data_IF_149538356719
#
_entry.id   IF_149538356719
#
_cell.length_a   1.000
_cell.length_b   1.000
_cell.length_c   1.000
_cell.angle_alpha   90.00
_cell.angle_beta   90.00
_cell.angle_gamma   90.00
#
_symmetry.space_group_name_H-M   'P 1'
#
loop_
_entity.id
_entity.type
_entity.pdbx_description
1 polymer ?
#
# COMPACT_ATOMS: atom_id res chain seq x y z
N UNK A 1 -77.88 -2.16 42.74
CA UNK A 1 -76.54 -2.47 43.05
C UNK A 1 -76.13 -3.01 41.56
N UNK A 2 -75.18 -1.89 41.24
CA UNK A 2 -74.62 -2.75 39.98
C UNK A 2 -73.02 -2.20 39.52
N UNK A 3 -72.36 -3.00 39.89
CA UNK A 3 -70.90 -3.39 39.67
C UNK A 3 -70.36 -3.34 38.29
N UNK A 4 -70.47 -2.11 37.60
CA UNK A 4 -69.23 -2.34 36.45
C UNK A 4 -67.87 -2.95 36.72
N UNK A 5 -67.93 -4.12 35.98
CA UNK A 5 -66.14 -4.36 35.56
C UNK A 5 -65.72 -3.35 34.55
N UNK A 6 -64.68 -2.62 34.93
CA UNK A 6 -63.92 -1.97 33.80
C UNK A 6 -62.47 -3.17 33.49
N UNK A 7 -62.53 -3.30 32.11
CA UNK A 7 -61.65 -4.07 31.09
C UNK A 7 -60.55 -3.34 30.64
N UNK A 8 -59.50 -3.55 31.31
CA UNK A 8 -58.72 -2.59 30.83
C UNK A 8 -57.87 -3.32 29.73
N UNK A 9 -57.74 -3.47 28.47
CA UNK A 9 -56.65 -3.95 27.41
C UNK A 9 -55.24 -3.05 27.59
N UNK A 10 -54.48 -3.19 27.45
CA UNK A 10 -52.88 -3.09 27.40
C UNK A 10 -52.32 -3.85 26.19
N UNK A 11 -52.28 -2.58 25.48
CA UNK A 11 -51.38 -2.70 23.71
C UNK A 11 -50.40 -2.91 24.26
N UNK A 12 -49.44 -4.19 23.84
CA UNK A 12 -48.36 -4.29 23.98
C UNK A 12 -47.77 -3.60 22.81
N UNK A 13 -46.91 -2.42 22.78
CA UNK A 13 -46.15 -1.92 21.34
C UNK A 13 -44.71 -2.66 21.53
N UNK A 14 -44.97 -3.97 20.38
CA UNK A 14 -43.51 -4.59 19.72
C UNK A 14 -42.87 -3.38 18.88
N UNK A 15 -41.73 -3.23 20.02
CA UNK A 15 -40.62 -2.06 19.50
C UNK A 15 -39.79 -3.23 18.62
N UNK A 16 -40.04 -2.60 17.00
CA UNK A 16 -39.34 -3.76 15.90
C UNK A 16 -37.82 -3.23 16.17
N UNK A 17 -37.07 -3.36 16.78
CA UNK A 17 -35.70 -2.89 16.65
C UNK A 17 -35.09 -3.40 15.09
N UNK A 18 -34.94 -2.67 14.54
CA UNK A 18 -34.68 -2.11 12.96
C UNK A 18 -32.92 -2.25 13.28
N UNK A 19 -32.56 -3.38 13.27
CA UNK A 19 -31.27 -3.62 13.04
C UNK A 19 -30.74 -2.78 11.40
N UNK A 20 -30.42 -1.68 11.65
CA UNK A 20 -29.60 -1.13 11.19
C UNK A 20 -28.00 -1.52 10.28
N UNK A 21 -28.65 -2.48 9.08
CA UNK A 21 -27.29 -2.88 8.86
C UNK A 21 -26.19 -1.50 7.99
N UNK A 22 -25.67 -0.78 9.22
CA UNK A 22 -24.73 0.26 8.37
C UNK A 22 -24.28 -0.58 7.15
N UNK A 23 -24.31 0.24 5.84
CA UNK A 23 -23.96 0.05 5.27
C UNK A 23 -22.27 0.24 4.54
N UNK A 24 -21.76 -0.68 4.39
CA UNK A 24 -20.26 -0.11 4.76
C UNK A 24 -20.02 0.89 3.44
N UNK A 25 -19.33 2.04 3.82
CA UNK A 25 -18.78 3.49 2.91
C UNK A 25 -18.27 2.79 1.85
N UNK A 26 -18.67 2.87 0.80
CA UNK A 26 -17.99 2.70 -0.24
C UNK A 26 -16.62 3.76 -0.22
N UNK A 27 -15.45 2.95 -0.74
CA UNK A 27 -14.42 3.87 -1.37
C UNK A 27 -14.22 4.24 -3.04
N UNK A 28 -15.12 3.93 -3.57
CA UNK A 28 -15.32 4.37 -5.21
C UNK A 28 -14.77 5.76 -5.39
N UNK A 29 -13.93 6.09 -6.08
CA UNK A 29 -13.49 7.23 -6.31
C UNK A 29 -12.33 7.65 -5.15
N UNK A 30 -12.21 7.06 -3.82
CA UNK A 30 -11.17 7.29 -3.24
C UNK A 30 -9.83 6.87 -2.74
N UNK A 31 -10.24 5.58 -3.10
CA UNK A 31 -8.99 4.08 -3.38
C UNK A 31 -8.86 4.37 -5.20
N UNK A 32 -7.77 4.52 -5.75
CA UNK A 32 -7.16 4.00 -7.16
C UNK A 32 -6.71 2.88 -7.01
N UNK A 33 -7.47 1.99 -7.34
CA UNK A 33 -6.84 0.87 -8.10
C UNK A 33 -5.73 0.57 -9.12
N UNK A 34 -4.53 -0.09 -8.91
CA UNK A 34 -3.83 -0.13 -9.78
C UNK A 34 -2.88 -1.14 -9.72
N UNK A 35 -2.19 -1.76 -10.96
CA UNK A 35 -1.55 -3.26 -10.55
C UNK A 35 0.02 -2.65 -11.19
N UNK A 36 0.94 -3.74 -10.39
CA UNK A 36 2.63 -3.20 -11.30
C UNK A 36 2.89 -3.74 -12.38
N UNK A 37 3.44 -3.38 -13.13
CA UNK A 37 4.06 -3.34 -14.55
C UNK A 37 5.68 -3.31 -14.43
N UNK A 38 6.04 -3.91 -15.56
CA UNK A 38 7.91 -3.68 -15.72
C UNK A 38 8.19 -2.39 -16.13
N UNK A 39 9.48 -2.32 -16.74
CA UNK A 39 10.55 -0.86 -17.27
C UNK A 39 10.08 -0.86 -18.49
N UNK A 40 9.28 -2.08 -19.18
CA UNK A 40 9.10 -1.14 -20.61
C UNK A 40 7.08 -0.98 -20.79
N UNK A 41 6.98 -0.24 -21.68
CA UNK A 41 5.49 -0.70 -21.88
C UNK A 41 4.34 -2.02 -22.63
N UNK A 42 3.47 -2.22 -22.58
CA UNK A 42 2.87 -3.36 -22.68
C UNK A 42 1.44 -2.63 -22.83
N UNK A 43 1.34 -2.35 -24.68
CA UNK A 43 -0.04 -1.31 -24.79
C UNK A 43 -1.02 -2.13 -24.60
N UNK A 44 -1.01 -3.81 -24.82
CA UNK A 44 -2.21 -4.27 -25.25
C UNK A 44 -2.62 -4.86 -23.67
N UNK A 45 -1.69 -4.91 -22.93
CA UNK A 45 -2.12 -5.38 -21.14
C UNK A 45 -2.29 -4.13 -20.53
N UNK A 46 -2.17 -2.76 -20.46
CA UNK A 46 -2.31 -1.71 -20.61
C UNK A 46 -3.42 -1.32 -20.94
N UNK A 47 -3.99 -1.80 -22.26
CA UNK A 47 -5.24 -1.44 -22.52
C UNK A 47 -6.41 -2.18 -21.48
N UNK A 48 -5.94 -3.49 -21.79
CA UNK A 48 -6.72 -4.91 -20.95
C UNK A 48 -6.48 -4.33 -19.46
N UNK A 49 -6.06 -3.91 -19.01
CA UNK A 49 -5.53 -2.90 -16.99
C UNK A 49 -7.14 -2.16 -17.40
N UNK A 50 -6.77 -1.12 -18.30
CA UNK A 50 -8.18 0.14 -18.54
C UNK A 50 -9.69 -0.34 -18.41
N UNK A 51 -9.80 -1.40 -19.73
CA UNK A 51 -10.84 -1.98 -19.69
C UNK A 51 -11.48 -2.46 -18.49
N UNK A 52 -10.97 -2.91 -18.02
CA UNK A 52 -11.27 -3.78 -16.37
C UNK A 52 -11.52 -2.95 -15.31
N UNK A 53 -11.37 -1.58 -15.73
CA UNK A 53 -11.35 -0.21 -15.27
C UNK A 53 -10.61 -0.15 -13.52
N UNK A 54 -9.34 -0.27 -13.71
CA UNK A 54 -8.14 0.13 -13.05
C UNK A 54 -7.39 1.91 -13.31
N UNK A 55 -7.51 1.95 -12.21
CA UNK A 55 -7.44 3.71 -12.44
C UNK A 55 -6.00 4.23 -12.81
N UNK A 56 -4.78 3.16 -12.61
CA UNK A 56 -3.45 3.26 -12.98
C UNK A 56 -2.80 2.13 -12.80
N UNK A 57 -1.43 2.34 -13.23
CA UNK A 57 -0.01 1.55 -13.06
C UNK A 57 0.89 1.67 -11.90
N UNK A 58 1.91 0.83 -11.47
CA UNK A 58 2.83 1.49 -11.07
C UNK A 58 4.43 0.68 -11.62
N UNK A 59 5.11 1.01 -12.26
CA UNK A 59 6.15 0.82 -12.71
C UNK A 59 7.64 0.81 -12.18
N UNK A 60 8.84 -0.30 -12.44
CA UNK A 60 9.71 -0.33 -12.12
C UNK A 60 11.28 0.51 -12.93
N UNK A 61 11.78 1.26 -11.69
CA UNK A 61 12.91 1.94 -11.94
C UNK A 61 14.28 1.46 -10.98
N UNK A 62 15.33 1.89 -11.34
CA UNK A 62 15.69 2.25 -12.40
C UNK A 62 16.17 1.64 -13.60
N UNK A 63 16.13 1.62 -15.04
CA UNK A 63 15.90 1.01 -16.41
C UNK A 63 13.95 1.19 -16.91
N UNK A 64 13.47 2.02 -15.94
CA UNK A 64 12.14 2.48 -16.86
C UNK A 64 12.31 3.09 -17.98
N UNK A 65 11.36 2.62 -19.25
CA UNK A 65 11.54 3.17 -20.22
C UNK A 65 10.17 4.38 -20.52
N UNK A 66 11.51 5.50 -20.28
CA UNK A 66 10.02 6.78 -19.68
C UNK A 66 9.58 7.37 -20.92
N UNK A 67 10.23 7.72 -22.02
CA UNK A 67 9.46 8.89 -23.19
C UNK A 67 7.80 7.46 -23.75
N UNK A 68 8.58 5.95 -23.88
CA UNK A 68 7.57 5.24 -24.12
C UNK A 68 6.38 5.22 -23.34
N UNK A 69 6.77 4.83 -22.42
CA UNK A 69 5.79 4.73 -20.81
C UNK A 69 4.99 6.10 -20.36
N UNK A 70 5.57 7.11 -20.72
CA UNK A 70 4.58 8.14 -20.92
C UNK A 70 3.48 8.37 -22.15
N UNK A 71 4.26 8.08 -23.30
CA UNK A 71 3.15 8.20 -24.68
C UNK A 71 2.16 6.83 -24.66
N UNK A 72 2.50 6.12 -24.04
CA UNK A 72 1.46 4.98 -23.85
C UNK A 72 0.42 5.26 -22.58
N UNK A 73 0.67 5.79 -21.34
CA UNK A 73 0.08 6.00 -20.54
C UNK A 73 -1.09 7.43 -20.86
N UNK A 74 -0.33 7.96 -21.80
CA UNK A 74 -1.40 9.51 -21.92
C UNK A 74 -2.25 8.36 -22.65
N UNK A 75 -2.24 7.75 -24.13
CA UNK A 75 -3.09 7.07 -24.81
C UNK A 75 -3.73 6.94 -24.41
N UNK A 76 -3.95 5.50 -23.11
CA UNK A 76 -4.89 4.97 -22.93
C UNK A 76 -5.55 5.90 -21.73
N UNK A 77 -5.19 7.43 -21.11
CA UNK A 77 -5.65 7.76 -19.70
C UNK A 77 -5.80 6.89 -18.23
N UNK A 78 -4.42 6.47 -18.69
CA UNK A 78 -4.05 5.37 -17.64
C UNK A 78 -2.51 5.86 -16.93
N UNK A 79 -2.76 6.88 -15.64
CA UNK A 79 -1.79 7.22 -15.56
C UNK A 79 -0.85 6.08 -14.68
N UNK A 80 0.65 6.30 -15.07
CA UNK A 80 1.86 5.79 -13.98
C UNK A 80 1.91 6.64 -12.53
N UNK A 81 1.28 5.95 -11.42
CA UNK A 81 1.05 6.80 -10.25
C UNK A 81 2.37 6.87 -9.15
N UNK A 82 3.36 6.18 -9.61
CA UNK A 82 4.60 5.80 -8.82
C UNK A 82 5.48 4.96 -9.75
N UNK A 83 6.89 4.12 -8.88
CA UNK A 83 7.83 3.16 -9.57
C UNK A 83 7.85 2.31 -8.15
N UNK A 84 8.60 1.18 -8.57
CA UNK A 84 9.07 0.50 -7.72
C UNK A 84 10.85 0.72 -7.56
N UNK A 85 11.68 0.91 -6.54
CA UNK A 85 12.94 0.95 -6.76
C UNK A 85 13.27 -0.69 -6.40
N UNK A 86 13.58 -1.09 -7.78
CA UNK A 86 13.70 -2.74 -8.19
C UNK A 86 14.87 -3.26 -7.73
N UNK A 87 16.20 -1.83 -7.37
CA UNK A 87 17.20 -2.51 -6.90
C UNK A 87 17.24 -2.72 -5.50
N UNK A 88 16.33 -2.19 -4.47
CA UNK A 88 16.93 -2.41 -3.16
C UNK A 88 17.48 -3.58 -2.24
N UNK A 89 16.43 -4.75 -3.02
CA UNK A 89 17.09 -6.22 -2.66
C UNK A 89 18.95 -6.46 -2.61
N UNK A 90 19.66 -5.76 -3.97
CA UNK A 90 20.71 -6.40 -4.50
C UNK A 90 21.93 -5.02 -3.81
N UNK A 91 21.15 -4.05 -3.95
CA UNK A 91 22.48 -2.77 -3.55
C UNK A 91 20.92 -1.62 -3.00
N UNK A 92 21.55 -2.32 -1.29
CA UNK A 92 20.69 -1.84 0.19
C UNK A 92 21.52 -0.31 0.10
N UNK A 93 20.25 0.29 0.60
CA UNK A 93 21.00 1.89 1.68
C UNK A 93 21.30 1.10 3.29
N UNK A 94 21.13 -0.03 3.34
CA UNK A 94 21.58 -0.40 5.04
C UNK A 94 23.00 -1.21 4.79
N UNK A 95 23.22 -1.33 3.43
CA UNK A 95 24.63 -2.49 3.45
C UNK A 95 25.78 -1.85 4.30
N UNK A 96 26.89 -2.55 4.48
CA UNK A 96 27.83 -2.44 5.42
C UNK A 96 29.04 -1.36 4.33
N UNK A 97 29.05 -1.99 3.04
CA UNK A 97 29.86 -0.85 2.67
C UNK A 97 29.58 -0.01 1.90
N UNK A 98 29.89 1.46 2.88
CA UNK A 98 28.95 2.83 2.05
C UNK A 98 29.54 2.73 0.28
N UNK A 99 30.25 2.46 -0.10
CA UNK A 99 30.46 2.25 -1.44
C UNK A 99 28.70 1.72 -2.61
N UNK A 100 28.17 1.04 -1.68
CA UNK A 100 27.57 0.01 -1.88
C UNK A 100 25.66 0.96 -1.50
N UNK A 101 26.12 1.80 -0.23
CA UNK A 101 24.68 2.55 0.27
C UNK A 101 24.76 3.60 -0.96
N UNK A 102 26.18 4.43 -1.65
CA UNK A 102 26.20 5.08 -2.17
C UNK A 102 25.26 4.93 -3.59
N UNK A 103 26.19 3.63 -3.96
CA UNK A 103 25.53 3.61 -5.42
C UNK A 103 23.73 3.15 -5.25
N UNK A 104 23.38 2.76 -3.79
CA UNK A 104 21.90 2.80 -3.72
C UNK A 104 20.92 3.78 -4.09
N UNK A 105 21.96 4.78 -3.14
CA UNK A 105 21.03 6.39 -2.59
C UNK A 105 21.23 6.69 -4.42
N UNK A 106 22.05 6.88 -5.09
CA UNK A 106 22.28 7.12 -6.57
C UNK A 106 21.05 6.73 -7.43
N UNK A 107 21.09 5.51 -7.08
CA UNK A 107 19.90 4.42 -8.19
C UNK A 107 18.24 4.90 -7.51
N UNK A 108 18.39 5.43 -6.22
CA UNK A 108 17.24 5.75 -5.95
C UNK A 108 16.28 7.10 -6.03
N UNK A 109 17.47 8.19 -6.38
CA UNK A 109 17.55 9.36 -6.62
C UNK A 109 17.17 9.26 -8.17
N UNK A 110 18.00 8.13 -9.24
CA UNK A 110 17.21 7.88 -10.48
C UNK A 110 15.79 7.50 -10.52
N UNK A 111 15.66 6.71 -9.95
CA UNK A 111 13.82 6.33 -9.66
C UNK A 111 12.91 7.46 -9.46
N UNK A 112 13.82 8.69 -8.48
CA UNK A 112 12.88 9.27 -8.07
C UNK A 112 12.85 10.43 -9.38
N UNK A 113 13.45 10.87 -10.14
CA UNK A 113 13.84 11.06 -11.63
C UNK A 113 12.61 10.60 -12.52
N UNK A 114 12.85 8.87 -12.77
CA UNK A 114 11.83 8.60 -13.60
C UNK A 114 10.27 8.35 -13.29
N UNK A 115 10.03 8.34 -11.93
CA UNK A 115 8.80 8.70 -10.96
C UNK A 115 8.31 9.79 -11.32
N UNK A 116 8.86 10.84 -11.39
CA UNK A 116 8.92 12.81 -11.68
C UNK A 116 7.73 12.27 -13.36
N UNK A 117 9.43 12.11 -13.90
CA UNK A 117 9.49 12.24 -15.76
C UNK A 117 7.84 11.47 -16.08
N UNK A 118 7.18 10.26 -15.40
CA UNK A 118 6.12 9.75 -15.87
C UNK A 118 4.89 10.37 -14.89
N UNK A 119 5.04 11.01 -14.56
CA UNK A 119 3.81 11.61 -13.78
C UNK A 119 3.72 11.49 -12.65
N UNK A 120 4.18 10.41 -12.06
CA UNK A 120 3.84 9.76 -10.23
C UNK A 120 4.58 10.51 -9.52
N UNK A 121 4.27 10.30 -8.14
CA UNK A 121 4.28 10.82 -6.87
C UNK A 121 5.32 10.22 -5.90
N UNK A 122 5.38 9.07 -6.49
CA UNK A 122 6.22 8.03 -5.12
C UNK A 122 7.08 7.46 -5.96
N UNK A 123 8.34 7.14 -5.17
CA UNK A 123 9.17 5.56 -5.08
C UNK A 123 8.72 4.49 -3.78
N UNK A 124 8.67 3.12 -4.35
CA UNK A 124 8.45 2.60 -3.19
C UNK A 124 9.91 2.08 -2.72
N UNK A 125 10.47 1.91 -1.54
CA UNK A 125 11.16 1.69 -1.05
C UNK A 125 11.48 0.40 -0.03
N UNK A 126 12.37 -0.53 -0.29
CA UNK A 126 12.06 -1.04 0.86
C UNK A 126 13.76 -0.74 1.24
N UNK A 127 13.85 -0.21 2.79
CA UNK A 127 15.32 0.25 2.90
C UNK A 127 16.15 -0.63 3.52
N UNK A 128 16.50 -2.27 3.88
CA UNK A 128 17.20 -2.60 3.78
C UNK A 128 16.82 -4.03 4.10
N UNK A 129 17.59 -4.82 4.70
CA UNK A 129 17.69 -6.06 5.33
C UNK A 129 18.24 -6.74 6.23
N UNK A 130 18.03 -7.27 7.20
CA UNK A 130 18.85 -7.91 8.55
C UNK A 130 19.96 -8.93 7.98
N UNK A 131 20.82 -9.15 7.84
CA UNK A 131 21.38 -10.45 7.04
C UNK A 131 22.35 -10.98 8.52
N UNK A 132 22.68 -10.48 9.31
CA UNK A 132 23.68 -11.24 10.96
C UNK A 132 24.00 -9.72 11.84
N UNK A 133 25.07 -9.98 12.14
CA UNK A 133 25.68 -9.18 13.00
C UNK A 133 26.25 -7.55 12.39
N UNK A 134 26.76 -7.81 11.65
CA UNK A 134 27.36 -6.47 10.29
C UNK A 134 25.98 -5.95 9.82
N UNK A 135 24.92 -6.32 9.33
CA UNK A 135 24.17 -5.58 8.78
C UNK A 135 22.41 -6.41 9.92
N UNK A 136 22.49 -5.99 11.54
CA UNK A 136 21.50 -6.39 12.56
C UNK A 136 20.47 -4.98 12.16
N UNK A 137 19.47 -5.24 13.19
CA UNK A 137 18.53 -4.10 12.83
C UNK A 137 18.64 -2.56 13.18
N UNK A 138 19.56 -2.66 14.24
CA UNK A 138 20.26 -0.95 14.13
C UNK A 138 20.73 -0.68 13.37
N UNK A 139 21.77 -1.36 12.65
CA UNK A 139 22.35 -1.10 11.21
C UNK A 139 21.84 -1.21 10.24
N UNK A 140 20.40 -1.61 10.08
CA UNK A 140 19.44 -0.94 8.98
C UNK A 140 18.78 0.39 9.62
N UNK A 141 18.07 0.32 10.29
CA UNK A 141 17.89 1.71 11.07
C UNK A 141 19.12 2.98 10.54
N UNK A 142 19.74 2.65 11.08
CA UNK A 142 20.88 4.05 11.17
C UNK A 142 21.08 4.38 9.60
N UNK A 143 21.49 3.41 8.66
CA UNK A 143 22.38 3.75 8.05
C UNK A 143 21.31 3.55 6.76
N UNK A 144 20.52 3.26 6.84
CA UNK A 144 19.36 3.48 5.88
C UNK A 144 18.62 5.21 5.89
N UNK A 145 18.64 5.67 7.03
CA UNK A 145 17.82 6.85 7.50
C UNK A 145 18.81 7.86 7.45
N UNK A 146 20.16 7.75 7.26
CA UNK A 146 21.57 8.67 6.44
C UNK A 146 21.26 8.35 5.27
N UNK A 147 21.08 7.29 4.27
CA UNK A 147 21.04 7.43 3.21
C UNK A 147 19.76 8.48 2.69
N UNK A 148 18.19 8.10 3.45
CA UNK A 148 17.46 8.31 2.76
C UNK A 148 17.17 10.24 3.26
N UNK A 149 17.98 10.83 4.50
CA UNK A 149 18.21 12.35 4.33
C UNK A 149 18.53 12.83 3.56
N UNK A 150 20.24 12.36 2.88
CA UNK A 150 20.25 12.87 2.05
C UNK A 150 19.47 13.31 0.70
N UNK A 151 18.37 12.52 0.74
CA UNK A 151 18.03 12.38 -0.73
C UNK A 151 16.42 13.60 -0.57
N UNK A 152 16.14 13.90 0.39
CA UNK A 152 15.20 14.82 1.22
C UNK A 152 15.08 16.11 -0.08
N UNK A 153 15.93 16.72 0.08
CA UNK A 153 16.23 17.64 -0.75
C UNK A 153 15.78 17.17 -2.18
N UNK A 154 15.95 16.55 -2.57
CA UNK A 154 15.69 16.28 -4.18
C UNK A 154 14.39 15.75 -3.62
N UNK A 155 13.88 14.81 -2.85
CA UNK A 155 11.91 14.78 -2.92
C UNK A 155 11.41 16.01 -3.48
N UNK A 156 11.52 17.03 -2.41
CA UNK A 156 10.60 17.95 -2.21
C UNK A 156 11.06 18.57 -3.16
N UNK A 157 12.22 18.76 -3.95
CA UNK A 157 12.25 19.54 -5.22
C UNK A 157 12.03 18.81 -6.55
N UNK A 158 11.46 17.16 -6.71
CA UNK A 158 10.80 16.67 -7.47
C UNK A 158 9.08 16.85 -7.08
N UNK A 159 9.00 17.04 -5.50
CA UNK A 159 7.71 16.37 -5.53
C UNK A 159 7.64 15.19 -5.40
N UNK A 160 8.03 14.57 -4.42
CA UNK A 160 8.24 12.87 -4.82
C UNK A 160 8.47 12.35 -3.44
N UNK A 161 7.51 11.78 -2.88
CA UNK A 161 7.94 10.66 -1.56
C UNK A 161 8.52 9.53 -1.51
N UNK A 162 9.18 9.04 -0.87
CA UNK A 162 10.48 8.24 -0.72
C UNK A 162 8.81 7.17 -0.11
N UNK A 163 8.30 6.22 -0.39
CA UNK A 163 7.21 5.61 0.45
C UNK A 163 8.09 3.78 0.88
N UNK A 164 7.94 3.83 2.43
CA UNK A 164 8.92 3.04 2.86
C UNK A 164 7.85 1.89 3.04
N UNK A 165 7.79 0.46 2.18
CA UNK A 165 7.26 -0.79 2.12
C UNK A 165 7.96 -1.72 3.31
N UNK A 166 6.56 -2.50 3.69
CA UNK A 166 6.85 -3.26 5.10
C UNK A 166 7.14 -4.56 4.51
N UNK A 167 7.87 -5.39 4.83
CA UNK A 167 8.88 -6.53 3.89
C UNK A 167 9.44 -7.81 4.73
N UNK A 168 8.93 -9.11 4.35
CA UNK A 168 9.61 -9.79 5.36
C UNK A 168 11.44 -10.05 5.49
N UNK A 169 12.00 -8.58 5.90
CA UNK A 169 13.52 -8.56 5.47
C UNK A 169 14.17 -8.59 6.97
N UNK A 170 13.57 -9.07 8.33
CA UNK A 170 14.05 -9.24 9.54
C UNK A 170 13.93 -7.59 10.03
N UNK A 171 13.56 -6.90 9.50
CA UNK A 171 13.48 -5.49 10.05
C UNK A 171 12.00 -4.51 10.38
N UNK A 172 11.22 -3.90 11.27
CA UNK A 172 10.45 -3.53 11.90
C UNK A 172 9.17 -4.31 11.33
N UNK A 173 9.16 -5.20 12.00
CA UNK A 173 8.14 -6.72 12.47
C UNK A 173 6.93 -6.73 13.39
N UNK A 174 7.22 -4.88 13.90
CA UNK A 174 5.97 -5.04 15.13
C UNK A 174 5.69 -3.10 13.98
N UNK A 175 4.07 -2.70 14.39
CA UNK A 175 3.71 -1.49 13.58
C UNK A 175 4.10 -0.42 14.21
N UNK A 176 3.96 -0.36 15.62
CA UNK A 176 4.98 0.67 16.15
C UNK A 176 6.41 0.99 16.01
N UNK A 177 7.51 -0.31 15.96
CA UNK A 177 8.74 -0.11 15.18
C UNK A 177 8.39 0.46 13.62
N UNK A 178 7.77 0.47 12.86
CA UNK A 178 7.69 0.96 11.75
C UNK A 178 7.25 2.55 11.71
N UNK A 179 6.42 2.63 12.20
CA UNK A 179 5.75 3.72 12.66
C UNK A 179 6.88 4.45 13.42
N UNK A 180 7.83 4.46 14.19
CA UNK A 180 8.88 4.76 14.85
C UNK A 180 9.80 4.93 14.12
N UNK A 181 10.31 3.98 12.68
CA UNK A 181 11.15 4.25 11.75
C UNK A 181 10.90 5.61 11.08
N UNK A 182 9.65 5.77 10.33
CA UNK A 182 8.98 6.76 9.26
C UNK A 182 9.06 7.90 10.35
N UNK A 183 8.80 8.00 11.51
CA UNK A 183 9.07 9.30 11.66
C UNK A 183 10.32 9.68 12.29
N UNK A 184 11.10 8.80 12.19
CA UNK A 184 12.57 9.23 12.60
C UNK A 184 13.13 9.57 11.25
N UNK A 185 12.45 9.28 10.21
CA UNK A 185 13.03 10.41 8.91
C UNK A 185 13.13 11.37 8.92
N UNK A 186 12.35 11.85 10.03
CA UNK A 186 11.94 13.62 10.23
C UNK A 186 11.47 14.31 9.08
N UNK A 187 10.52 13.77 8.22
CA UNK A 187 10.34 14.42 6.83
C UNK A 187 9.07 13.91 6.33
N UNK A 188 8.23 14.85 5.81
CA UNK A 188 6.94 14.66 5.12
C UNK A 188 6.71 13.96 3.99
N UNK A 189 7.88 14.11 3.42
CA UNK A 189 8.12 13.46 2.02
C UNK A 189 8.68 11.45 2.32
N UNK A 190 8.44 11.16 3.85
CA UNK A 190 9.05 10.30 3.75
C UNK A 190 7.41 9.39 4.54
N UNK A 191 7.13 8.32 4.27
CA UNK A 191 5.81 7.79 4.69
C UNK A 191 5.88 6.13 4.17
N UNK A 192 4.61 5.72 4.38
CA UNK A 192 4.10 4.44 4.31
C UNK A 192 3.68 3.72 2.99
N UNK A 193 4.30 2.35 2.12
CA UNK A 193 3.45 2.22 1.39
C UNK A 193 3.66 0.71 2.08
N UNK A 194 2.43 0.62 2.24
CA UNK A 194 1.98 -0.92 3.73
C UNK A 194 1.20 -1.78 2.88
N UNK A 195 2.06 -2.64 2.98
CA UNK A 195 1.83 -4.26 2.52
C UNK A 195 0.70 -4.82 3.04
N UNK A 196 -0.24 -4.95 2.88
CA UNK A 196 -1.53 -5.75 3.87
C UNK A 196 -0.71 -7.22 4.16
N UNK A 197 -0.98 -7.95 2.91
CA UNK A 197 -0.32 -9.76 2.91
C UNK A 197 0.83 -9.60 3.71
N UNK A 198 1.77 -8.62 3.75
CA UNK A 198 3.20 -9.37 3.93
C UNK A 198 3.30 -9.31 5.62
N UNK A 199 2.36 -8.29 6.69
CA UNK A 199 2.39 -8.07 7.46
C UNK A 199 1.11 -8.87 8.25
N UNK A 200 0.75 -9.30 8.03
CA UNK A 200 -0.54 -10.04 8.41
C UNK A 200 -0.12 -11.20 8.99
N UNK A 201 1.30 -12.18 8.75
CA UNK A 201 1.39 -13.18 9.70
C UNK A 201 1.92 -12.68 10.99
N UNK A 202 2.62 -10.89 10.76
CA UNK A 202 2.99 -10.71 12.52
C UNK A 202 2.02 -10.01 12.90
N UNK A 203 1.12 -9.27 12.71
CA UNK A 203 0.12 -8.85 13.20
C UNK A 203 -1.04 -8.57 12.48
N UNK A 204 -2.33 -8.66 13.10
CA UNK A 204 -3.79 -7.83 11.75
C UNK A 204 -3.52 -7.17 11.13
N UNK A 205 -3.36 -7.34 9.80
CA UNK A 205 -3.68 -5.85 9.15
C UNK A 205 -4.16 -4.31 9.40
N UNK A 206 -5.14 -4.93 9.75
CA UNK A 206 -6.11 -3.78 10.11
C UNK A 206 -4.85 -2.99 11.59
N UNK A 207 -4.80 -3.44 12.48
CA UNK A 207 -3.96 -2.79 13.60
C UNK A 207 -2.73 -2.22 13.02
N UNK A 208 -2.20 -2.89 11.76
CA UNK A 208 -0.86 -1.55 11.21
C UNK A 208 -1.41 -0.66 10.97
N UNK A 209 -2.68 -0.61 10.20
CA UNK A 209 -3.72 0.68 9.63
C UNK A 209 -3.62 1.41 10.51
N UNK A 210 -4.24 0.87 11.92
CA UNK A 210 -4.63 1.64 12.79
C UNK A 210 -3.50 2.37 13.79
N UNK A 211 -2.64 1.53 13.72
CA UNK A 211 -1.27 2.46 14.07
C UNK A 211 -0.71 3.31 13.44
N UNK A 212 -0.16 3.27 11.87
CA UNK A 212 0.45 3.68 11.23
C UNK A 212 -0.37 5.17 11.23
N UNK A 213 -2.05 5.26 10.57
CA UNK A 213 -2.57 6.69 10.87
C UNK A 213 -2.58 7.04 9.69
N UNK A 214 -2.34 8.30 9.51
CA UNK A 214 -2.02 9.27 8.33
C UNK A 214 -0.86 8.98 7.52
N UNK A 215 -0.18 7.89 8.17
CA UNK A 215 1.68 7.79 7.70
C UNK A 215 1.23 6.72 6.47
N UNK A 216 -0.02 6.08 6.29
CA UNK A 216 -0.27 5.29 5.46
C UNK A 216 -0.89 6.31 3.96
N UNK A 217 0.40 6.18 3.08
CA UNK A 217 -0.29 7.13 1.63
C UNK A 217 -0.67 6.10 0.32
N UNK A 218 0.44 4.42 0.60
CA UNK A 218 -0.39 3.99 -0.52
C UNK A 218 -0.29 2.21 0.21
N UNK A 219 -0.59 1.70 -0.50
CA UNK A 219 -1.39 0.21 -0.15
C UNK A 219 -0.79 -1.11 -0.94
N UNK A 220 -0.44 -1.69 -1.12
CA UNK A 220 0.19 -3.46 -1.74
C UNK A 220 -1.13 -3.61 -1.11
N UNK A 221 -1.27 -4.47 -2.40
CA UNK A 221 -3.28 -5.63 -2.13
C UNK A 221 -2.78 -6.40 -1.92
N UNK A 222 -1.93 -7.75 -1.29
CA UNK A 222 -2.00 -8.97 -1.24
C UNK A 222 -2.33 -9.75 -0.47
N UNK A 223 -2.78 -10.56 -0.24
CA UNK A 223 -3.64 -11.57 0.90
C UNK A 223 -2.17 -12.83 1.39
N UNK A 224 -2.66 -13.13 2.67
CA UNK A 224 -1.76 -14.07 3.20
C UNK A 224 -2.23 -15.00 4.65
N UNK A 225 -2.18 -16.29 4.53
CA UNK A 225 -2.95 -16.86 5.09
C UNK A 225 -1.97 -18.18 5.83
N UNK A 226 -2.10 -18.18 7.47
CA UNK A 226 -1.16 -19.43 7.92
C UNK A 226 -1.24 -20.78 7.58
N UNK A 227 -2.38 -21.13 6.93
CA UNK A 227 -2.16 -22.42 5.90
C UNK A 227 -1.66 -22.76 4.88
N UNK A 228 -1.91 -21.43 3.73
CA UNK A 228 -1.60 -21.31 2.40
C UNK A 228 -0.71 -20.52 2.23
N UNK A 229 0.24 -19.96 3.33
CA UNK A 229 1.28 -18.91 2.67
C UNK A 229 0.65 -17.59 1.80
N UNK A 230 1.25 -17.13 1.02
CA UNK A 230 0.78 -16.24 -0.08
C UNK A 230 -0.19 -16.63 -1.09
N UNK A 231 -1.32 -15.89 -1.08
CA UNK A 231 -2.67 -16.83 -1.64
C UNK A 231 -3.44 -15.66 -2.11
N UNK A 232 -4.04 -15.78 -3.38
CA UNK A 232 -4.91 -14.98 -4.14
C UNK A 232 -5.78 -13.96 -2.76
N UNK A 233 -6.32 -13.03 -3.51
CA UNK A 233 -7.27 -12.06 -2.83
C UNK A 233 -8.59 -12.71 -2.27
N UNK A 234 -8.81 -12.69 -0.91
CA UNK A 234 -9.84 -13.36 0.25
C UNK A 234 -9.83 -14.52 0.15
N UNK A 235 -8.05 -15.38 0.16
CA UNK A 235 -8.29 -16.55 0.60
C UNK A 235 -7.27 -16.57 1.78
N UNK A 236 -6.64 -15.66 2.30
CA UNK A 236 -6.01 -15.94 3.65
C UNK A 236 -6.70 -15.44 4.93
N UNK A 237 -5.77 -14.74 5.69
CA UNK A 237 -6.69 -14.79 6.97
C UNK A 237 -6.71 -13.16 7.39
N UNK A 238 -6.68 -12.45 5.99
CA UNK A 238 -6.80 -10.59 6.32
C UNK A 238 -8.34 -10.40 6.29
N UNK A 239 -8.48 -9.87 7.38
CA UNK A 239 -9.87 -9.61 7.67
C UNK A 239 -10.16 -8.52 6.72
N UNK A 240 -10.74 -8.35 5.53
CA UNK A 240 -10.99 -7.14 4.50
C UNK A 240 -11.71 -6.31 4.94
N UNK A 241 -12.97 -6.63 6.22
CA UNK A 241 -13.94 -6.00 6.64
C UNK A 241 -13.21 -4.88 7.84
N UNK A 242 -12.10 -5.60 8.70
CA UNK A 242 -11.55 -4.44 9.38
C UNK A 242 -10.74 -4.01 8.82
N UNK A 243 -9.77 -4.15 7.77
CA UNK A 243 -9.21 -3.37 7.16
C UNK A 243 -9.60 -2.24 6.54
N UNK A 244 -11.11 -2.34 5.68
CA UNK A 244 -12.09 -1.19 5.08
C UNK A 244 -11.95 0.11 6.27
N UNK A 245 -12.65 -0.58 7.85
CA UNK A 245 -13.16 0.23 8.57
C UNK A 245 -11.99 1.02 9.15
N UNK A 246 -10.37 0.25 8.83
CA UNK A 246 -9.34 0.79 9.74
C UNK A 246 -9.07 2.18 8.27
N UNK A 247 -9.40 2.09 7.54
CA UNK A 247 -8.84 2.89 6.60
C UNK A 247 -10.23 4.32 6.11
N UNK A 248 -11.44 3.90 6.42
CA UNK A 248 -11.79 4.72 6.90
C UNK A 248 -11.70 5.60 7.99
N UNK A 249 -11.83 5.12 8.90
CA UNK A 249 -11.23 6.08 10.47
C UNK A 249 -9.85 6.68 10.12
N UNK A 250 -9.01 6.30 9.37
CA UNK A 250 -7.99 7.11 8.89
C UNK A 250 -7.87 7.81 7.84
N UNK A 251 -9.72 8.26 7.37
CA UNK A 251 -9.44 8.64 6.25
C UNK A 251 -8.60 8.81 5.06
N UNK A 252 -8.19 7.16 4.51
CA UNK A 252 -7.31 7.11 3.73
C UNK A 252 -8.19 7.55 2.42
N UNK A 253 -6.97 7.92 1.60
CA UNK A 253 -7.15 8.53 -0.20
C UNK A 253 -5.89 8.30 -0.73
N UNK A 254 -6.02 7.14 -1.49
CA UNK A 254 -5.01 6.92 -2.09
C UNK A 254 -4.86 5.93 -3.20
N UNK A 255 -3.74 5.54 -3.26
CA UNK A 255 -3.36 4.12 -4.20
C UNK A 255 -3.47 2.86 -4.17
N UNK A 256 -4.04 2.12 -4.10
CA UNK A 256 -4.31 0.33 -3.79
C UNK A 256 -3.63 -0.65 -5.05
N UNK A 257 -2.02 -1.04 -5.07
CA UNK A 257 -1.76 -1.50 -5.84
C UNK A 257 -1.53 -2.85 -5.46
N UNK A 258 -2.50 -3.56 -6.59
CA UNK A 258 -1.89 -4.95 -6.96
C UNK A 258 -0.36 -5.77 -6.69
N UNK A 259 -0.39 -6.59 -6.25
CA UNK A 259 0.62 -7.21 -5.63
C UNK A 259 0.49 -9.06 -5.60
N UNK A 260 0.82 -9.82 -6.52
CA UNK A 260 1.18 -11.11 -6.60
C UNK A 260 -0.08 -11.31 -7.67
N UNK A 261 -0.52 -12.92 -7.54
CA UNK A 261 -0.87 -13.64 -8.95
C UNK A 261 -2.62 -14.13 -7.99
N UNK A 262 -3.71 -13.29 -8.41
CA UNK A 262 -5.02 -14.10 -8.80
C UNK A 262 -5.54 -15.29 -9.53
N UNK A 263 -4.87 -15.85 -10.75
CA UNK A 263 -5.29 -16.20 -11.74
C UNK A 263 -5.68 -15.74 -12.74
N UNK A 264 -5.05 -14.19 -13.01
CA UNK A 264 -5.74 -13.16 -13.87
C UNK A 264 -5.71 -12.01 -13.81
N UNK A 265 -5.46 -10.93 -14.52
CA UNK A 265 -5.84 -9.22 -14.07
C UNK A 265 -7.46 -8.79 -13.90
N UNK A 266 -8.43 -9.89 -14.69
CA UNK A 266 -9.49 -10.20 -15.11
C UNK A 266 -10.01 -10.28 -12.97
N UNK A 267 -9.85 -11.41 -12.60
CA UNK A 267 -9.75 -12.21 -11.43
C UNK A 267 -9.45 -11.10 -10.48
N UNK A 268 -8.16 -10.52 -10.40
CA UNK A 268 -7.84 -9.23 -9.97
C UNK A 268 -8.48 -8.01 -9.53
N UNK A 269 -9.28 -7.55 -10.55
CA UNK A 269 -10.10 -6.22 -10.74
C UNK A 269 -11.54 -6.64 -10.40
N UNK A 270 -12.51 -7.61 -10.23
CA UNK A 270 -13.24 -8.09 -9.43
C UNK A 270 -13.52 -8.55 -7.75
N UNK A 271 -12.08 -9.07 -7.48
CA UNK A 271 -11.52 -9.13 -5.88
C UNK A 271 -11.27 -7.97 -5.38
N UNK A 272 -10.50 -7.33 -5.98
CA UNK A 272 -10.33 -5.62 -5.34
C UNK A 272 -11.10 -5.08 -5.41
N UNK A 273 -12.09 -4.68 -5.99
CA UNK A 273 -13.57 -4.04 -5.99
C UNK A 273 -14.31 -4.62 -5.27
N UNK A 274 -14.58 -6.11 -4.92
CA UNK A 274 -15.18 -6.76 -3.85
C UNK A 274 -14.73 -6.77 -2.44
N UNK A 275 -13.24 -6.71 -2.48
CA UNK A 275 -12.62 -6.52 -1.25
C UNK A 275 -12.88 -5.05 -0.65
N UNK A 276 -12.70 -4.13 -1.70
CA UNK A 276 -12.21 -3.09 -0.85
C UNK A 276 -13.56 -1.96 -0.90
N UNK A 277 -14.25 -2.68 -1.47
CA UNK A 277 -15.86 -1.68 -1.73
C UNK A 277 -15.78 -0.56 -2.73
N UNK A 278 -14.90 -0.73 -4.18
CA UNK A 278 -14.56 -0.27 -5.04
C UNK A 278 -15.97 -0.07 -5.59
#
# INVERSE_FOLDING_TARGET
MNRRHFLTTTAGSLALAGLSHAQSKSFRGIIHKAVKVGTAPDEKHFQRVKDLGFDGIEGNAPGLQVEPMKKVCAQLDLPMHGVVYSKHWQVRLSDRNPEVREKSRNGLAQAMRDAKAVGGTSVLLVPGKVTGEQENHQHVWDRSIEQIQQLLPLAEELNIHILIETVWNGFCYKPEQFRDYIDACDSPWVQAYFDIGNMQRFAPSHEWIRILGKRTLKLDIKDWGSKNGFCPLGQGDVDWKKVRNELEKIEFSGWATREGNDGGVDKTAKLMNELLAL
#
